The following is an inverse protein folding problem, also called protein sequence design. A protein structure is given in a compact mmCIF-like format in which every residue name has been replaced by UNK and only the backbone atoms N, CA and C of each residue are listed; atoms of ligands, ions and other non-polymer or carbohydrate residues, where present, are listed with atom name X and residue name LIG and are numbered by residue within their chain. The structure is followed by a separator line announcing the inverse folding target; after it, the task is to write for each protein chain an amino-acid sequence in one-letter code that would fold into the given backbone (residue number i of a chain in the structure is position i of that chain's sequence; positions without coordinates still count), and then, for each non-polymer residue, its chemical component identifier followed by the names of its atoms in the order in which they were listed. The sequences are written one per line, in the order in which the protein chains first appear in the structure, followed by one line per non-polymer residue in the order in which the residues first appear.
data_IF_373948816425
#
_entry.id   IF_373948816425
#
_cell.length_a   1.000
_cell.length_b   1.000
_cell.length_c   1.000
_cell.angle_alpha   90.00
_cell.angle_beta   90.00
_cell.angle_gamma   90.00
#
_symmetry.space_group_name_H-M   'P 1'
#
loop_
_entity.id
_entity.type
_entity.pdbx_description
1 polymer ?
#
# COMPACT_ATOMS: atom_id res chain seq x y z
N UNK A 1 0.88 -1.58 -17.02
CA UNK A 1 2.19 -2.45 -17.31
C UNK A 1 3.08 -2.63 -15.73
N UNK A 2 3.84 -3.78 -15.53
CA UNK A 2 4.80 -3.59 -14.57
C UNK A 2 6.00 -3.87 -14.87
N UNK A 3 7.51 -3.58 -14.55
CA UNK A 3 8.86 -4.24 -15.15
C UNK A 3 9.69 -4.90 -14.27
N UNK A 4 9.71 -5.54 -13.79
CA UNK A 4 10.72 -6.18 -12.64
C UNK A 4 11.85 -6.30 -13.70
N UNK A 5 12.95 -6.01 -12.15
CA UNK A 5 14.49 -5.93 -12.64
C UNK A 5 15.15 -7.09 -11.21
N UNK A 6 16.15 -7.77 -12.11
CA UNK A 6 16.77 -8.38 -10.98
C UNK A 6 18.13 -8.74 -12.22
N UNK A 7 19.05 -9.16 -10.54
CA UNK A 7 20.27 -9.53 -11.04
C UNK A 7 20.83 -10.56 -10.75
N UNK A 8 21.53 -11.51 -11.41
CA UNK A 8 21.62 -12.81 -11.67
C UNK A 8 23.32 -13.03 -10.79
N UNK A 9 23.26 -14.50 -10.54
CA UNK A 9 24.39 -14.96 -9.47
C UNK A 9 26.03 -14.62 -10.62
N UNK A 10 26.08 -14.20 -11.48
CA UNK A 10 26.93 -13.53 -12.99
C UNK A 10 26.81 -12.19 -12.73
N UNK A 11 26.27 -11.33 -11.86
CA UNK A 11 26.41 -10.05 -11.92
C UNK A 11 25.61 -9.33 -13.17
N UNK A 12 25.14 -10.24 -13.95
CA UNK A 12 24.26 -9.74 -15.67
C UNK A 12 22.63 -9.49 -14.72
N UNK A 13 22.09 -8.10 -15.47
CA UNK A 13 20.80 -7.51 -15.25
C UNK A 13 20.07 -8.49 -16.54
N UNK A 14 18.73 -8.89 -15.57
CA UNK A 14 17.40 -9.09 -16.65
C UNK A 14 16.35 -8.45 -16.59
N UNK A 15 15.37 -8.43 -17.15
CA UNK A 15 14.20 -7.61 -17.29
C UNK A 15 12.71 -8.85 -17.80
N UNK A 16 11.81 -8.40 -17.07
CA UNK A 16 10.62 -9.13 -17.39
C UNK A 16 9.66 -8.07 -16.62
N UNK A 17 8.59 -8.26 -17.94
CA UNK A 17 7.33 -7.21 -17.66
C UNK A 17 5.97 -8.17 -18.01
N UNK A 18 5.25 -7.78 -16.77
CA UNK A 18 3.81 -7.92 -16.44
C UNK A 18 2.59 -6.91 -16.68
N UNK A 19 1.16 -7.58 -17.18
CA UNK A 19 0.26 -6.51 -17.04
C UNK A 19 -0.43 -6.51 -16.01
N UNK A 20 -0.93 -7.47 -15.09
CA UNK A 20 -1.27 -7.56 -13.75
C UNK A 20 -0.24 -7.53 -12.37
N UNK A 21 -1.04 -6.91 -11.73
CA UNK A 21 -0.26 -6.89 -10.51
C UNK A 21 0.18 -8.21 -9.65
N UNK A 22 -0.78 -9.12 -9.64
CA UNK A 22 -0.77 -10.53 -8.90
C UNK A 22 0.11 -11.34 -9.85
N UNK A 23 0.69 -10.90 -11.03
CA UNK A 23 1.74 -11.99 -11.31
C UNK A 23 2.85 -10.88 -11.48
N UNK A 24 2.65 -9.90 -11.48
CA UNK A 24 4.43 -9.23 -11.43
C UNK A 24 5.09 -9.23 -9.92
N UNK A 25 3.65 -9.57 -8.96
CA UNK A 25 4.24 -9.64 -7.32
C UNK A 25 4.90 -11.27 -7.17
N UNK A 26 4.30 -12.52 -8.32
CA UNK A 26 4.79 -13.84 -8.05
C UNK A 26 5.84 -13.69 -8.46
N UNK A 27 6.21 -13.12 -9.91
CA UNK A 27 7.38 -13.09 -10.42
C UNK A 27 8.54 -12.39 -9.06
N UNK A 28 8.44 -11.56 -8.83
CA UNK A 28 9.14 -10.93 -7.65
C UNK A 28 9.10 -11.70 -7.04
N UNK A 29 8.25 -12.37 -5.83
CA UNK A 29 8.76 -13.05 -5.30
C UNK A 29 9.50 -14.65 -5.45
N UNK A 30 9.05 -15.27 -6.99
CA UNK A 30 9.69 -16.62 -7.35
C UNK A 30 11.67 -16.08 -7.52
N UNK A 31 11.53 -14.44 -7.63
CA UNK A 31 13.50 -14.20 -8.49
C UNK A 31 14.28 -13.76 -7.03
N UNK A 32 13.08 -13.75 -5.76
CA UNK A 32 13.98 -13.26 -4.69
C UNK A 32 13.87 -14.56 -3.85
N UNK A 33 13.17 -15.92 -3.84
CA UNK A 33 13.38 -16.88 -3.06
C UNK A 33 14.68 -17.34 -4.42
N UNK A 34 14.49 -17.81 -5.21
CA UNK A 34 15.81 -18.33 -6.32
C UNK A 34 17.10 -17.70 -5.89
N UNK A 35 17.52 -16.54 -4.81
CA UNK A 35 18.52 -15.90 -4.54
C UNK A 35 18.75 -14.85 -5.33
N UNK A 36 18.43 -14.41 -6.25
CA UNK A 36 18.73 -13.01 -6.78
C UNK A 36 18.84 -11.91 -6.16
N UNK A 37 19.99 -10.89 -6.43
CA UNK A 37 20.22 -9.96 -5.83
C UNK A 37 19.13 -8.90 -6.84
N UNK A 38 19.17 -7.83 -6.50
CA UNK A 38 18.72 -5.75 -6.55
C UNK A 38 17.13 -6.55 -7.33
N UNK A 39 16.35 -7.45 -6.95
CA UNK A 39 14.80 -7.66 -7.13
C UNK A 39 14.15 -6.18 -6.87
N UNK A 40 14.39 -5.61 -7.86
CA UNK A 40 13.16 -3.97 -8.33
C UNK A 40 11.77 -4.91 -8.94
N UNK A 41 10.98 -4.24 -8.59
CA UNK A 41 9.00 -4.53 -9.74
C UNK A 41 9.17 -2.22 -9.55
N UNK A 42 8.68 -1.66 -10.80
CA UNK A 42 8.53 -0.31 -10.89
C UNK A 42 7.05 -0.76 -11.77
N UNK A 43 6.23 0.26 -11.56
CA UNK A 43 5.05 0.27 -12.40
C UNK A 43 4.87 1.93 -12.91
N UNK A 44 4.38 2.05 -14.00
CA UNK A 44 3.78 3.31 -14.68
C UNK A 44 2.36 3.40 -13.86
N UNK A 45 1.69 2.31 -13.18
CA UNK A 45 -0.01 2.58 -12.90
C UNK A 45 0.13 3.81 -12.17
N UNK A 46 -0.38 5.40 -12.96
CA UNK A 46 -0.80 6.11 -12.20
C UNK A 46 -1.78 6.06 -10.86
N UNK A 47 -2.46 5.30 -10.90
CA UNK A 47 -3.75 4.62 -10.15
C UNK A 47 -3.50 3.43 -9.37
N UNK A 48 -2.14 3.34 -9.15
CA UNK A 48 -1.86 2.77 -8.17
C UNK A 48 -1.66 3.33 -6.73
N UNK A 49 -1.13 4.49 -6.36
CA UNK A 49 -1.94 5.31 -5.50
C UNK A 49 -2.67 6.00 -5.62
N UNK A 50 -3.65 6.32 -4.44
CA UNK A 50 -4.60 6.79 -4.69
C UNK A 50 -4.09 8.64 -5.05
N UNK A 51 -4.97 9.23 -5.81
CA UNK A 51 -5.46 10.81 -6.42
C UNK A 51 -4.06 11.06 -5.76
N UNK A 52 -3.21 11.97 -5.91
CA UNK A 52 -1.93 12.69 -5.68
C UNK A 52 -2.67 14.19 -5.03
N UNK A 53 -2.39 14.01 -3.75
CA UNK A 53 -3.10 14.94 -3.30
C UNK A 53 -4.20 15.07 -2.61
N UNK A 54 -5.02 14.08 -2.48
CA UNK A 54 -6.10 13.73 -1.74
C UNK A 54 -5.28 13.42 0.04
N UNK A 55 -5.64 14.60 0.15
CA UNK A 55 -5.69 14.50 1.77
C UNK A 55 -6.59 15.08 2.79
N UNK A 56 -7.05 13.87 3.40
CA UNK A 56 -8.01 14.17 4.48
C UNK A 56 -9.63 13.96 4.11
N UNK A 57 -10.05 13.52 5.31
CA UNK A 57 -11.48 13.57 5.68
C UNK A 57 -12.35 14.95 5.55
N UNK A 58 -12.81 15.50 5.04
CA UNK A 58 -13.38 16.77 5.38
C UNK A 58 -14.63 16.16 5.80
N UNK A 59 -15.34 17.01 6.47
CA UNK A 59 -16.68 17.05 7.28
C UNK A 59 -17.42 15.90 7.28
N UNK A 60 -16.03 14.99 7.84
CA UNK A 60 -16.64 13.11 7.78
C UNK A 60 -17.26 12.41 6.83
N UNK A 61 -17.00 12.75 5.71
CA UNK A 61 -16.77 12.56 4.17
C UNK A 61 -15.48 11.95 3.57
N UNK A 62 -15.29 10.99 2.93
CA UNK A 62 -14.11 10.50 2.64
C UNK A 62 -14.11 11.11 0.54
N UNK A 63 -13.24 11.42 0.65
CA UNK A 63 -12.64 11.90 -0.62
C UNK A 63 -13.81 11.92 -2.26
N UNK A 64 -14.22 10.69 -2.06
CA UNK A 64 -15.41 9.92 -2.97
C UNK A 64 -16.22 10.29 -2.41
N UNK A 65 -16.81 11.20 -1.56
CA UNK A 65 -17.91 12.25 -1.14
C UNK A 65 -19.02 10.87 -0.09
N UNK A 66 -18.25 9.32 0.13
CA UNK A 66 -19.12 8.44 0.95
C UNK A 66 -18.96 9.13 2.22
N UNK A 67 -19.45 8.68 3.51
CA UNK A 67 -19.31 9.25 4.93
C UNK A 67 -18.54 8.08 5.23
N UNK A 68 -17.67 8.65 5.76
CA UNK A 68 -16.34 7.97 6.49
C UNK A 68 -16.88 7.33 8.04
N UNK A 69 -16.81 6.37 8.04
CA UNK A 69 -17.87 5.69 9.43
C UNK A 69 -16.34 4.85 10.07
N UNK A 70 -15.36 5.16 10.09
CA UNK A 70 -14.38 4.55 10.77
C UNK A 70 -14.03 5.47 12.09
N UNK A 71 -13.94 4.91 13.40
CA UNK A 71 -13.86 5.54 14.05
C UNK A 71 -12.84 4.37 15.50
N UNK A 72 -11.69 5.21 15.81
CA UNK A 72 -10.96 4.65 16.92
C UNK A 72 -11.70 3.83 18.25
N UNK A 73 -12.73 4.31 18.32
CA UNK A 73 -13.92 3.35 19.12
C UNK A 73 -14.01 2.06 18.92
N UNK A 74 -14.06 1.52 17.86
CA UNK A 74 -14.04 -0.03 17.30
C UNK A 74 -12.96 -0.89 18.11
N UNK A 75 -11.76 -0.43 18.25
CA UNK A 75 -10.63 -1.05 19.04
C UNK A 75 -10.89 -1.87 19.75
N UNK A 76 -11.16 -3.59 19.38
CA UNK A 76 -11.11 -4.38 20.66
C UNK A 76 -9.88 -3.87 21.63
N UNK A 77 -10.04 -2.99 22.57
CA UNK A 77 -9.20 -2.63 23.90
C UNK A 77 -10.10 -1.66 24.26
N UNK A 78 -10.35 -1.92 25.97
CA UNK A 78 -10.76 -1.01 26.80
C UNK A 78 -9.65 0.25 26.71
N UNK A 79 -10.15 1.39 26.90
CA UNK A 79 -9.33 2.40 27.19
C UNK A 79 -8.98 2.28 28.64
N UNK A 80 -7.25 2.52 28.73
CA UNK A 80 -6.98 2.66 30.22
C UNK A 80 -7.11 3.51 31.21
N UNK A 81 -7.23 3.65 32.35
CA UNK A 81 -7.50 4.17 33.40
C UNK A 81 -7.21 5.70 33.25
N UNK A 82 -6.29 5.99 32.82
CA UNK A 82 -5.65 7.43 32.53
C UNK A 82 -5.41 7.79 31.40
N UNK A 83 -6.12 7.18 30.24
CA UNK A 83 -6.56 7.32 28.72
C UNK A 83 -7.88 8.60 28.83
N UNK A 84 -7.55 9.72 27.69
CA UNK A 84 -8.51 10.73 27.96
C UNK A 84 -9.28 10.04 27.17
N UNK A 85 -10.77 9.56 27.76
CA UNK A 85 -11.76 9.20 26.61
C UNK A 85 -12.44 10.44 26.03
N UNK A 86 -12.54 11.08 24.96
CA UNK A 86 -12.70 11.97 23.91
C UNK A 86 -13.84 11.30 23.64
N UNK A 87 -15.06 11.91 24.63
CA UNK A 87 -16.49 11.42 24.15
C UNK A 87 -17.36 12.17 22.98
N UNK A 88 -17.21 13.33 22.39
CA UNK A 88 -17.45 13.67 21.42
C UNK A 88 -16.25 14.54 20.30
N UNK A 89 -16.06 14.03 19.25
CA UNK A 89 -14.60 14.44 18.38
C UNK A 89 -14.45 15.44 17.84
N UNK A 90 -16.13 16.45 17.20
CA UNK A 90 -16.17 17.24 15.97
C UNK A 90 -17.20 18.44 16.75
N UNK A 91 -17.57 18.56 17.65
CA UNK A 91 -17.96 19.75 18.75
C UNK A 91 -16.90 20.88 18.88
#
# INVERSE_FOLDING_TARGET
MFKIYWTDENNQAHGEEAAEIVQALQITKDKRDAGYSFVTMASENTQNVGKQGVDTIVDGKTPDGQDYDWSKAGRAGRPRKNDRIITNKDR
#
